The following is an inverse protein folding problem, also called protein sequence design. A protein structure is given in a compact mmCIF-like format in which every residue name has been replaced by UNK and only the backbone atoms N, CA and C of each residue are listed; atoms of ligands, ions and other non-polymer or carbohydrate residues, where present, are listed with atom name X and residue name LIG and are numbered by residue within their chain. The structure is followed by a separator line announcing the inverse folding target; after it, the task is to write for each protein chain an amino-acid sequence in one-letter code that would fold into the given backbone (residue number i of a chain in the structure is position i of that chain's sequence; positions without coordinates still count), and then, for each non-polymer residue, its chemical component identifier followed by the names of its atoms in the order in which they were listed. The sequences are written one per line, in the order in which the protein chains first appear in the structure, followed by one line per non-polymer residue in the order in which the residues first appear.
data_IF_047290681117
#
_entry.id   IF_047290681117
#
_cell.length_a   1.000
_cell.length_b   1.000
_cell.length_c   1.000
_cell.angle_alpha   90.00
_cell.angle_beta   90.00
_cell.angle_gamma   90.00
#
_symmetry.space_group_name_H-M   'P 1'
#
loop_
_entity.id
_entity.type
_entity.pdbx_description
1 polymer ?
#
# COMPACT_ATOMS: atom_id res chain seq x y z
N UNK A 1 7.77 8.15 -3.44
CA UNK A 1 6.51 7.36 -3.83
C UNK A 1 7.36 5.66 -4.35
N UNK A 2 6.85 4.57 -3.85
CA UNK A 2 7.57 3.47 -4.30
C UNK A 2 6.27 2.36 -4.80
N UNK A 3 6.51 2.18 -6.10
CA UNK A 3 5.42 1.31 -6.32
C UNK A 3 5.61 -0.41 -6.54
N UNK A 4 4.96 -1.24 -6.85
CA UNK A 4 5.19 -2.93 -6.64
C UNK A 4 5.67 -3.70 -5.38
N UNK A 5 5.33 -2.75 -4.32
CA UNK A 5 5.74 -3.40 -2.98
C UNK A 5 4.91 -4.90 -2.68
N UNK A 6 5.48 -6.25 -2.63
CA UNK A 6 4.98 -7.45 -2.68
C UNK A 6 4.85 -8.13 -1.12
N UNK A 7 5.78 -7.16 -0.41
CA UNK A 7 6.61 -8.28 0.87
C UNK A 7 6.49 -7.03 1.72
N UNK A 8 6.94 -7.57 3.27
CA UNK A 8 7.64 -7.41 4.42
C UNK A 8 8.64 -6.57 3.86
N UNK A 9 9.69 -7.68 3.02
CA UNK A 9 11.00 -6.96 3.22
C UNK A 9 11.37 -5.98 2.47
N UNK A 10 10.72 -6.22 1.32
CA UNK A 10 10.67 -4.37 0.73
C UNK A 10 10.29 -3.57 1.30
N UNK A 11 9.12 -3.65 2.17
CA UNK A 11 8.46 -2.86 2.52
C UNK A 11 9.40 -2.08 3.93
N UNK A 12 10.39 -3.11 4.62
CA UNK A 12 10.72 -2.53 5.65
C UNK A 12 12.29 -2.12 4.82
N UNK A 13 12.38 -2.30 4.10
CA UNK A 13 13.37 -1.81 3.03
C UNK A 13 13.24 -0.35 2.95
N UNK A 14 12.14 -0.20 2.43
CA UNK A 14 11.84 1.76 2.10
C UNK A 14 11.41 2.03 3.69
N UNK A 15 10.94 1.69 4.31
CA UNK A 15 10.77 2.67 5.50
C UNK A 15 12.45 3.03 5.95
N UNK A 16 13.43 2.37 6.12
CA UNK A 16 14.66 2.61 6.42
C UNK A 16 15.41 3.67 5.64
N UNK A 17 15.09 3.72 4.61
CA UNK A 17 15.58 4.28 3.33
C UNK A 17 14.37 5.67 3.10
N UNK A 18 13.69 5.83 4.62
CA UNK A 18 12.93 7.02 4.55
C UNK A 18 12.08 7.17 3.56
N UNK A 19 11.29 6.44 2.75
CA UNK A 19 10.40 6.43 1.40
C UNK A 19 9.03 6.43 2.29
N UNK A 20 8.23 7.23 2.55
CA UNK A 20 7.40 7.86 3.17
C UNK A 20 5.52 6.89 2.65
N UNK A 21 5.90 6.94 1.27
CA UNK A 21 4.68 6.53 0.56
C UNK A 21 4.98 4.88 -0.15
N UNK A 22 4.44 4.28 -0.25
CA UNK A 22 4.16 2.71 -0.79
C UNK A 22 3.76 2.71 -1.51
N UNK A 23 2.94 2.00 -2.63
CA UNK A 23 1.84 0.89 -3.36
C UNK A 23 2.11 -0.65 -3.57
N UNK A 24 1.61 -1.28 -3.11
CA UNK A 24 2.06 -2.84 -4.13
C UNK A 24 0.83 -3.75 -2.99
N UNK A 25 0.64 -4.67 -3.30
CA UNK A 25 0.11 -6.12 -3.07
C UNK A 25 0.28 -6.23 -1.75
N UNK A 26 1.09 -5.80 -1.40
CA UNK A 26 1.53 -6.16 -0.04
C UNK A 26 0.22 -5.33 0.99
N UNK A 27 -0.24 -4.27 0.52
CA UNK A 27 -0.97 -3.17 1.14
C UNK A 27 -2.85 -4.04 0.96
N UNK A 28 -2.89 -3.09 -0.72
CA UNK A 28 -4.23 -3.49 -1.07
C UNK A 28 -3.88 -4.70 -2.94
N UNK A 29 -4.57 -5.20 -2.86
CA UNK A 29 -4.23 -5.42 -4.31
C UNK A 29 -5.34 -4.46 -5.57
N UNK A 30 -4.95 -4.19 -6.58
CA UNK A 30 -6.05 -3.43 -7.33
C UNK A 30 -7.47 -4.14 -7.39
N UNK A 31 -8.22 -2.51 -7.37
CA UNK A 31 -9.61 -2.65 -6.88
C UNK A 31 -10.77 -1.98 -7.23
N UNK A 32 -11.85 -1.81 -7.93
CA UNK A 32 -12.67 -1.09 -8.24
C UNK A 32 -12.62 -0.16 -7.06
N UNK A 33 -13.85 1.19 -7.96
CA UNK A 33 -13.73 2.08 -7.33
C UNK A 33 -14.80 1.96 -6.50
N UNK A 34 -15.70 0.91 -5.93
CA UNK A 34 -16.77 0.82 -4.97
C UNK A 34 -16.10 0.47 -4.58
N UNK A 35 -15.48 -0.52 -4.33
CA UNK A 35 -14.27 -1.20 -3.25
C UNK A 35 -13.54 -0.01 -2.46
N UNK A 36 -12.63 0.25 -3.05
CA UNK A 36 -12.13 1.46 -2.91
C UNK A 36 -13.05 2.42 -1.71
N UNK A 37 -14.21 2.85 -1.98
CA UNK A 37 -15.17 4.12 -1.24
C UNK A 37 -15.64 2.78 0.19
N UNK A 38 -15.55 1.49 -0.02
CA UNK A 38 -15.93 1.07 0.99
C UNK A 38 -14.77 1.07 1.92
N UNK A 39 -13.63 1.13 1.28
CA UNK A 39 -12.53 0.64 2.41
C UNK A 39 -12.39 1.93 3.22
N UNK A 40 -12.38 3.16 2.28
CA UNK A 40 -12.23 4.18 2.83
C UNK A 40 -13.30 5.08 3.96
N UNK A 41 -14.44 4.13 4.05
CA UNK A 41 -15.11 4.43 5.01
C UNK A 41 -14.70 3.71 6.20
N UNK A 42 -14.57 2.68 6.09
CA UNK A 42 -14.35 1.61 7.16
C UNK A 42 -12.63 1.90 8.13
N UNK A 43 -11.80 2.60 7.39
CA UNK A 43 -10.88 3.07 7.78
C UNK A 43 -10.80 4.86 8.35
N UNK A 44 -11.21 4.54 10.06
CA UNK A 44 -11.02 5.38 10.82
C UNK A 44 -9.52 5.84 11.61
#
# INVERSE_FOLDING_TARGET
MAEGVENNEQFEWLKNNSCDVSQGFLHYKPMPLSELKKLLETRH
#
